data_IF_010926241035
#
_entry.id   IF_010926241035
#
_cell.length_a   1.000
_cell.length_b   1.000
_cell.length_c   1.000
_cell.angle_alpha   90.00
_cell.angle_beta   90.00
_cell.angle_gamma   90.00
#
_symmetry.space_group_name_H-M   'P 1'
#
loop_
_entity.id
_entity.type
_entity.pdbx_description
1 polymer ?
#
# COMPACT_ATOMS: atom_id res chain seq x y z
N UNK A 1 18.27 -22.87 6.41
CA UNK A 1 16.42 -22.37 6.43
C UNK A 1 16.69 -22.86 4.55
N UNK A 2 15.36 -22.98 3.67
CA UNK A 2 15.20 -23.14 2.64
C UNK A 2 15.45 -21.95 1.88
N UNK A 3 15.69 -22.02 0.86
CA UNK A 3 15.58 -20.79 -0.20
C UNK A 3 14.75 -19.88 -0.30
N UNK A 4 13.23 -20.99 -0.19
CA UNK A 4 11.69 -20.50 -0.23
C UNK A 4 11.53 -19.78 1.04
N UNK A 5 11.59 -20.22 2.28
CA UNK A 5 11.14 -19.88 3.47
C UNK A 5 12.25 -18.25 3.65
N UNK A 6 13.28 -18.05 3.30
CA UNK A 6 14.02 -16.94 3.52
C UNK A 6 13.21 -15.91 2.14
N UNK A 7 12.61 -16.30 1.19
CA UNK A 7 11.90 -15.24 0.39
C UNK A 7 10.73 -15.03 0.93
N UNK A 8 10.08 -15.51 1.58
CA UNK A 8 8.63 -15.51 2.23
C UNK A 8 8.69 -14.56 3.55
N UNK A 9 9.72 -14.67 4.47
CA UNK A 9 10.38 -13.83 5.11
C UNK A 9 10.59 -12.65 4.92
N UNK A 10 11.11 -12.37 4.04
CA UNK A 10 11.71 -11.29 2.73
C UNK A 10 10.42 -10.58 2.81
N UNK A 11 9.34 -11.17 1.53
CA UNK A 11 8.32 -10.38 1.20
C UNK A 11 7.65 -9.89 2.85
N UNK A 12 7.14 -10.74 3.58
CA UNK A 12 6.61 -10.48 4.44
C UNK A 12 6.93 -9.37 5.53
N UNK A 13 8.62 -9.06 5.55
CA UNK A 13 9.11 -7.85 6.22
C UNK A 13 8.91 -6.64 5.50
N UNK A 14 9.49 -6.55 4.23
CA UNK A 14 8.87 -5.08 3.26
C UNK A 14 7.71 -4.65 2.88
N UNK A 15 6.32 -6.06 2.98
CA UNK A 15 5.29 -5.94 3.32
C UNK A 15 4.78 -4.75 4.16
N UNK A 16 5.40 -5.50 5.91
CA UNK A 16 4.99 -4.55 7.20
C UNK A 16 5.74 -2.95 7.27
N UNK A 17 6.86 -3.07 6.17
CA UNK A 17 7.46 -1.67 6.23
C UNK A 17 6.55 -0.90 5.30
N UNK A 18 6.28 -1.23 4.37
CA UNK A 18 5.20 -0.78 3.42
C UNK A 18 3.81 -0.16 4.32
N UNK A 19 3.13 -1.13 5.23
CA UNK A 19 2.40 -0.61 5.96
C UNK A 19 2.15 0.62 6.76
N UNK A 20 3.40 0.20 7.83
CA UNK A 20 4.07 1.34 8.54
C UNK A 20 4.30 2.74 7.94
N UNK A 21 4.55 2.37 7.13
CA UNK A 21 4.78 4.00 5.92
C UNK A 21 3.87 4.64 5.00
N UNK A 22 2.95 3.43 4.88
CA UNK A 22 1.50 4.02 4.01
C UNK A 22 0.18 4.60 4.64
N UNK A 23 -0.02 3.59 6.03
CA UNK A 23 -0.75 3.53 6.91
C UNK A 23 -1.25 4.67 7.46
N UNK A 24 -2.42 5.98 7.45
CA UNK A 24 -2.02 7.08 7.73
C UNK A 24 -1.79 8.15 7.61
N UNK A 25 -1.08 8.20 6.15
CA UNK A 25 -0.52 9.38 5.31
C UNK A 25 -2.10 9.87 4.50
N UNK A 26 -1.96 10.68 4.23
CA UNK A 26 -2.86 11.48 3.58
C UNK A 26 -2.15 11.81 1.73
N UNK A 27 -3.19 10.86 1.05
CA UNK A 27 -2.70 10.81 -0.28
C UNK A 27 -4.11 11.29 -1.27
N UNK A 28 -3.21 11.34 -2.42
CA UNK A 28 -4.43 12.00 -3.60
C UNK A 28 -4.42 11.31 -4.25
N UNK A 29 -5.77 10.56 -5.13
CA UNK A 29 -5.50 9.64 -6.05
C UNK A 29 -6.18 10.52 -7.34
N UNK A 30 -5.51 9.54 -8.63
CA UNK A 30 -5.07 10.07 -9.90
C UNK A 30 -6.96 10.71 -10.20
N UNK A 31 -7.68 10.12 -9.79
CA UNK A 31 -9.27 10.79 -10.16
C UNK A 31 -9.28 11.84 -9.39
N UNK A 32 -8.56 12.37 -8.64
CA UNK A 32 -9.41 13.68 -7.27
C UNK A 32 -9.60 13.23 -6.02
N UNK A 33 -9.60 11.96 -5.58
CA UNK A 33 -10.33 11.78 -4.75
C UNK A 33 -9.03 11.87 -3.27
N UNK A 34 -9.38 12.18 -2.07
CA UNK A 34 -8.30 12.35 -1.35
C UNK A 34 -8.63 11.92 -0.21
N UNK A 35 -8.04 11.19 0.67
CA UNK A 35 -8.28 10.70 2.34
C UNK A 35 -6.80 9.77 2.70
N UNK A 36 -7.23 9.78 3.90
CA UNK A 36 -6.12 9.34 4.77
C UNK A 36 -5.82 7.62 4.59
N UNK A 37 -4.84 7.46 4.09
CA UNK A 37 -4.83 5.72 4.06
C UNK A 37 -4.97 4.85 5.30
N UNK A 38 -5.93 3.68 4.90
CA UNK A 38 -6.41 3.31 5.93
C UNK A 38 -5.64 1.71 6.17
N UNK A 39 -6.02 0.72 4.69
CA UNK A 39 -5.76 -1.00 4.90
C UNK A 39 -4.42 -0.22 3.30
N UNK A 40 -3.69 -1.94 3.27
CA UNK A 40 -2.41 -1.73 2.47
C UNK A 40 -2.86 -3.71 2.26
N UNK A 41 -3.03 -3.84 0.91
CA UNK A 41 -2.63 -5.58 1.20
C UNK A 41 -1.51 -5.63 -0.41
N UNK A 42 -1.47 -7.23 -0.53
CA UNK A 42 -0.77 -7.26 -1.83
C UNK A 42 -1.72 -7.85 -2.25
N UNK A 43 -0.92 -8.11 -3.53
CA UNK A 43 -2.19 -8.56 -4.56
C UNK A 43 -0.99 -8.51 -6.30
N UNK A 44 -1.41 -9.48 -6.98
CA UNK A 44 -0.68 -10.26 -7.71
C UNK A 44 -0.40 -9.73 -9.21
N UNK A 45 -1.33 -8.50 -9.09
CA UNK A 45 -1.38 -7.46 -10.80
C UNK A 45 -0.39 -6.42 -10.55
N UNK A 46 -0.97 -5.70 -9.58
CA UNK A 46 -0.23 -4.00 -9.04
C UNK A 46 0.61 -4.13 -7.71
N UNK A 47 0.82 -5.67 -7.32
CA UNK A 47 2.08 -5.49 -5.99
C UNK A 47 1.07 -5.50 -4.71
N UNK A 48 0.76 -3.81 -4.33
CA UNK A 48 0.21 -3.21 -3.62
C UNK A 48 -0.78 -2.19 -3.57
N UNK A 49 -1.98 -2.75 -2.83
CA UNK A 49 -3.08 -1.79 -2.85
C UNK A 49 -3.30 -1.61 -2.03
N UNK A 50 -4.29 -0.07 -1.77
CA UNK A 50 -4.68 0.73 -0.50
C UNK A 50 -5.74 0.70 -0.59
N UNK A 51 -6.37 0.98 0.74
CA UNK A 51 -7.83 1.55 0.51
C UNK A 51 -7.47 3.14 1.61
N UNK A 52 -8.59 4.11 1.16
CA UNK A 52 -8.43 5.44 2.22
C UNK A 52 -9.86 5.70 2.64
N UNK A 53 -9.50 6.14 3.70
CA UNK A 53 -10.60 5.94 4.72
C UNK A 53 -12.21 6.85 4.34
N UNK A 54 -13.12 6.83 4.16
CA UNK A 54 -14.39 6.92 4.07
C UNK A 54 -15.18 6.98 1.81
N UNK A 55 -13.84 6.39 1.48
CA UNK A 55 -13.92 5.76 0.24
C UNK A 55 -14.29 4.39 0.36
N UNK A 56 -15.15 3.86 -0.33
CA UNK A 56 -15.37 2.20 -0.96
C UNK A 56 -14.27 2.35 -2.15
N UNK A 57 -13.26 1.08 -1.81
CA UNK A 57 -12.52 0.76 -2.94
C UNK A 57 -11.19 0.07 -2.47
N UNK A 58 -10.49 -0.44 -3.34
CA UNK A 58 -8.79 -0.58 -3.71
C UNK A 58 -7.93 -0.22 -4.88
N UNK A 59 -7.23 0.48 -4.16
CA UNK A 59 -6.22 1.52 -5.59
C UNK A 59 -4.93 1.01 -5.45
N UNK A 60 -4.53 0.72 -6.55
CA UNK A 60 -3.17 -0.16 -6.55
C UNK A 60 -2.53 1.30 -6.23
N UNK A 61 -1.30 1.37 -5.14
CA UNK A 61 -0.33 2.29 -4.74
C UNK A 61 0.06 3.07 -5.98
N UNK A 62 0.52 3.02 -7.25
CA UNK A 62 0.59 4.12 -8.82
C UNK A 62 -0.17 4.43 -8.67
N UNK A 63 -1.30 4.39 -8.10
CA UNK A 63 -2.47 5.57 -8.52
C UNK A 63 -2.49 6.54 -7.06
N UNK A 64 -1.49 6.53 -6.32
CA UNK A 64 -1.46 7.59 -5.16
C UNK A 64 -0.25 8.84 -5.72
N UNK A 65 -0.45 10.38 -5.47
CA UNK A 65 0.62 10.81 -5.59
C UNK A 65 0.53 11.29 -4.10
N UNK A 66 2.22 11.02 -3.70
CA UNK A 66 2.45 11.37 -2.48
C UNK A 66 2.51 13.14 -2.02
N UNK A 67 2.40 13.87 -1.48
CA UNK A 67 2.69 15.12 -0.98
C UNK A 67 4.40 14.59 -0.89
N UNK A 68 4.53 16.56 -2.69
CA UNK A 68 5.56 16.77 -2.45
C UNK A 68 6.52 17.76 -1.02
N UNK A 69 7.14 16.95 -0.38
CA UNK A 69 7.58 18.01 0.88
C UNK A 69 7.89 19.80 0.07
#
# INVERSE_FOLDING_TARGET
>A
MSSAKLRASKILSEFGEAQSELIGIAVVLTNGKAGTVENVWLDELHGLRISIKGHDGKWPVSTIKFPED
#
